data_IF_195284206148
#
_entry.id   IF_195284206148
#
_cell.length_a   1.000
_cell.length_b   1.000
_cell.length_c   1.000
_cell.angle_alpha   90.00
_cell.angle_beta   90.00
_cell.angle_gamma   90.00
#
_symmetry.space_group_name_H-M   'P 1'
#
loop_
_entity.id
_entity.type
_entity.pdbx_description
1 polymer ?
#
# COMPACT_ATOMS: atom_id res chain seq x y z
N UNK A 1 17.84 -15.13 -4.04
CA UNK A 1 16.62 -14.25 -3.13
C UNK A 1 17.42 -12.81 -3.22
N UNK A 2 16.57 -12.22 -3.12
CA UNK A 2 16.75 -10.49 -3.47
C UNK A 2 18.10 -9.79 -2.66
N UNK A 3 19.41 -9.94 -3.42
CA UNK A 3 20.44 -9.70 -2.97
C UNK A 3 20.78 -7.72 -2.65
N UNK A 4 19.95 -6.86 -3.68
CA UNK A 4 20.18 -5.33 -3.98
C UNK A 4 19.54 -4.91 -2.24
N UNK A 5 19.26 -5.44 -1.42
CA UNK A 5 19.14 -4.61 -0.33
C UNK A 5 20.14 -4.80 0.45
N UNK A 6 21.04 -6.35 0.81
CA UNK A 6 21.63 -6.28 1.40
C UNK A 6 23.24 -6.10 0.91
N UNK A 7 23.40 -5.77 -0.54
CA UNK A 7 24.23 -5.09 -0.91
C UNK A 7 24.44 -3.40 -0.94
N UNK A 8 23.36 -2.85 -1.11
CA UNK A 8 23.01 -1.24 -0.60
C UNK A 8 23.38 -1.20 0.96
N UNK A 9 22.67 -1.86 1.42
CA UNK A 9 23.15 -2.06 2.86
C UNK A 9 24.88 -2.37 3.55
N UNK A 10 25.32 -3.04 2.64
CA UNK A 10 27.17 -3.39 2.69
C UNK A 10 27.68 -2.17 2.12
N UNK A 11 27.35 -1.69 0.87
CA UNK A 11 27.45 -0.03 0.60
C UNK A 11 27.83 0.80 1.53
N UNK A 12 26.89 0.87 2.29
CA UNK A 12 26.51 1.88 2.66
C UNK A 12 27.13 1.88 4.27
N UNK A 13 27.27 0.62 4.64
CA UNK A 13 28.03 0.48 5.60
C UNK A 13 29.75 0.87 6.04
N UNK A 14 30.32 0.38 4.57
CA UNK A 14 31.71 0.39 4.26
C UNK A 14 32.07 1.94 4.84
N UNK A 15 30.96 2.77 3.64
CA UNK A 15 31.38 4.36 3.86
C UNK A 15 31.12 4.56 4.86
N UNK A 16 31.65 5.08 6.34
CA UNK A 16 31.67 5.41 6.88
C UNK A 16 31.90 6.62 7.81
N UNK A 17 30.31 7.66 6.44
CA UNK A 17 30.14 8.88 7.07
C UNK A 17 29.20 8.90 7.85
N UNK A 18 28.64 10.25 8.28
CA UNK A 18 28.04 10.53 8.90
C UNK A 18 26.27 10.33 8.75
N UNK A 19 26.54 10.67 7.60
CA UNK A 19 25.22 10.54 6.16
C UNK A 19 24.65 9.29 6.06
N UNK A 20 26.30 8.29 5.51
CA UNK A 20 26.27 7.07 5.51
C UNK A 20 25.26 6.24 6.45
N UNK A 21 25.15 6.45 7.95
CA UNK A 21 25.32 5.68 8.97
C UNK A 21 23.61 6.04 8.55
N UNK A 22 23.29 7.81 8.69
CA UNK A 22 21.49 8.31 8.29
C UNK A 22 20.79 7.35 7.94
N UNK A 23 21.39 7.12 6.69
CA UNK A 23 20.82 6.37 5.35
C UNK A 23 20.68 5.32 5.66
N UNK A 24 21.82 4.44 6.53
CA UNK A 24 21.65 3.04 6.86
C UNK A 24 20.23 3.00 7.84
N UNK A 25 20.30 3.75 8.78
CA UNK A 25 19.12 3.48 10.23
C UNK A 25 17.97 3.67 9.25
N UNK A 26 17.50 4.45 8.14
CA UNK A 26 16.30 5.28 7.62
C UNK A 26 16.39 3.63 6.82
N UNK A 27 17.43 3.14 6.46
CA UNK A 27 16.85 2.03 5.27
C UNK A 27 16.63 0.56 5.89
N UNK A 28 17.53 0.51 7.22
CA UNK A 28 16.84 -0.54 7.94
C UNK A 28 15.19 -0.17 8.24
N UNK A 29 14.83 0.71 8.92
CA UNK A 29 13.72 0.74 9.06
C UNK A 29 12.44 0.35 8.31
N UNK A 30 13.08 0.82 7.08
CA UNK A 30 11.97 0.63 6.08
C UNK A 30 12.08 -0.96 5.16
N UNK A 31 12.69 -1.07 5.20
CA UNK A 31 13.37 -2.98 4.96
C UNK A 31 13.88 -4.07 5.59
N UNK A 32 13.78 -3.68 6.81
CA UNK A 32 15.10 -4.29 7.90
C UNK A 32 14.08 -5.66 8.12
N UNK A 33 12.65 -5.57 7.99
CA UNK A 33 11.76 -7.12 8.66
C UNK A 33 11.70 -7.36 7.42
N UNK A 34 11.69 -7.47 6.39
CA UNK A 34 12.02 -7.80 5.14
C UNK A 34 13.16 -8.68 5.12
N UNK A 35 14.05 -7.92 5.10
CA UNK A 35 15.88 -8.70 4.86
C UNK A 35 15.70 -9.81 6.59
N UNK A 36 15.26 -9.28 7.15
CA UNK A 36 15.45 -10.36 8.27
C UNK A 36 14.53 -11.40 8.34
N UNK A 37 13.28 -11.77 7.55
CA UNK A 37 12.42 -12.37 6.85
C UNK A 37 13.63 -13.77 5.67
N UNK A 38 14.33 -12.73 4.74
CA UNK A 38 14.87 -13.13 3.98
C UNK A 38 16.02 -14.12 4.72
N UNK A 39 16.87 -13.42 5.24
CA UNK A 39 18.16 -14.01 5.82
C UNK A 39 18.47 -13.02 7.48
N UNK A 40 18.30 -13.83 8.24
CA UNK A 40 18.94 -13.54 9.32
C UNK A 40 20.61 -12.94 10.06
N UNK A 41 20.84 -14.14 9.57
CA UNK A 41 22.62 -14.44 9.67
C UNK A 41 23.37 -12.73 9.16
N UNK A 42 22.85 -12.90 7.46
CA UNK A 42 23.20 -11.90 6.98
C UNK A 42 22.92 -10.52 7.77
N UNK A 43 22.33 -10.19 8.00
CA UNK A 43 21.64 -9.07 8.58
C UNK A 43 22.59 -9.12 9.79
N UNK A 44 22.64 -9.98 10.39
CA UNK A 44 23.25 -9.71 11.74
C UNK A 44 24.79 -9.65 11.69
N UNK A 45 25.57 -10.02 10.81
CA UNK A 45 26.59 -9.81 10.02
C UNK A 45 26.95 -7.98 9.84
N UNK A 46 26.08 -7.27 9.57
CA UNK A 46 26.16 -5.70 8.96
C UNK A 46 25.60 -5.22 10.49
N UNK A 47 25.08 -5.88 11.06
CA UNK A 47 24.36 -4.61 12.67
C UNK A 47 26.01 -5.30 13.66
N UNK A 48 26.50 -6.53 13.48
CA UNK A 48 28.04 -6.24 13.77
C UNK A 48 28.73 -5.41 13.57
N UNK A 49 29.24 -5.39 12.76
CA UNK A 49 29.61 -4.08 12.14
C UNK A 49 29.25 -2.49 12.44
N UNK A 50 27.96 -2.33 12.76
CA UNK A 50 27.11 -1.52 12.89
C UNK A 50 28.00 -1.21 14.75
N UNK A 51 27.99 -2.31 14.98
CA UNK A 51 28.41 -2.44 16.70
C UNK A 51 29.76 -1.88 17.01
N UNK A 52 30.84 -2.56 15.65
CA UNK A 52 32.07 -2.42 16.11
C UNK A 52 32.34 -0.86 15.64
N UNK A 53 31.60 -0.01 15.08
CA UNK A 53 31.59 1.76 14.94
C UNK A 53 31.40 2.12 16.49
N UNK A 54 30.38 1.24 17.60
CA UNK A 54 30.14 1.66 18.24
C UNK A 54 31.52 1.71 19.26
N UNK A 55 32.49 1.22 19.11
CA UNK A 55 33.43 0.65 19.83
C UNK A 55 34.83 2.19 19.81
N UNK A 56 34.61 2.63 18.15
CA UNK A 56 35.45 3.44 17.93
C UNK A 56 35.68 4.79 18.64
N UNK A 57 36.80 5.67 18.77
CA UNK A 57 36.01 6.33 19.70
C UNK A 57 36.28 7.78 18.94
N UNK A 58 35.98 7.70 17.84
CA UNK A 58 35.46 9.97 17.01
C UNK A 58 34.16 9.40 16.77
N UNK A 59 33.16 8.49 17.07
CA UNK A 59 31.79 8.85 16.86
C UNK A 59 31.32 9.69 17.50
N UNK A 60 30.57 10.69 17.06
CA UNK A 60 29.64 11.98 17.53
C UNK A 60 28.56 11.40 17.90
N UNK A 61 27.97 11.55 19.09
CA UNK A 61 27.00 11.47 20.40
C UNK A 61 25.38 10.76 19.65
N UNK A 62 25.35 12.10 18.22
CA UNK A 62 24.19 11.84 17.47
C UNK A 62 24.41 10.08 16.74
N UNK A 63 25.02 10.19 15.97
CA UNK A 63 25.59 8.24 15.63
C UNK A 63 24.98 7.55 15.98
N UNK A 64 25.91 7.74 17.29
CA UNK A 64 25.51 6.88 18.53
C UNK A 64 24.15 6.09 18.99
N UNK A 65 23.87 7.50 19.51
CA UNK A 65 22.05 7.55 19.70
C UNK A 65 21.23 6.88 18.44
N UNK A 66 21.31 7.10 16.93
CA UNK A 66 20.87 6.83 16.36
C UNK A 66 21.29 5.13 16.15
N UNK A 67 22.16 4.68 16.17
CA UNK A 67 22.82 2.51 15.90
C UNK A 67 21.94 2.49 17.74
N UNK A 68 22.12 3.01 18.36
CA UNK A 68 21.04 2.23 19.75
C UNK A 68 19.64 2.24 19.73
N UNK A 69 19.15 3.53 18.72
CA UNK A 69 17.82 3.23 19.01
C UNK A 69 17.85 2.17 17.65
N UNK A 70 18.22 1.92 16.66
CA UNK A 70 17.90 0.38 15.98
C UNK A 70 17.81 -0.85 16.59
N UNK A 71 19.19 -0.74 17.27
CA UNK A 71 20.00 -1.81 18.26
C UNK A 71 17.96 -2.18 19.05
N UNK A 72 17.70 -1.15 19.95
CA UNK A 72 16.29 -1.49 20.46
C UNK A 72 15.09 -1.93 19.77
N UNK A 73 14.93 -1.32 18.62
CA UNK A 73 14.21 -1.58 17.64
C UNK A 73 14.08 -3.27 17.25
N UNK A 74 15.51 -3.28 16.77
CA UNK A 74 15.52 -5.25 16.41
C UNK A 74 15.50 -5.49 17.46
N UNK A 75 15.61 -5.16 18.23
CA UNK A 75 15.27 -6.27 19.46
C UNK A 75 13.79 -6.69 20.04
N UNK A 76 12.95 -5.62 19.38
CA UNK A 76 11.62 -5.46 19.49
C UNK A 76 11.13 -6.48 17.70
N UNK A 77 11.91 -6.86 17.23
CA UNK A 77 11.33 -7.49 15.91
C UNK A 77 10.93 -6.71 14.59
N UNK A 78 11.92 -5.42 14.50
CA UNK A 78 10.74 -4.09 14.16
C UNK A 78 9.75 -4.12 13.79
N UNK A 79 8.72 -4.41 15.12
CA UNK A 79 7.37 -4.66 14.68
C UNK A 79 6.61 -3.40 14.46
N UNK A 80 6.80 -1.99 14.47
CA UNK A 80 6.63 -0.92 14.32
C UNK A 80 6.78 -0.85 12.46
N UNK A 81 7.48 -1.26 12.04
CA UNK A 81 7.72 -1.34 10.73
C UNK A 81 7.27 -2.56 9.96
N UNK A 82 6.31 -3.03 9.53
CA UNK A 82 5.78 -3.88 9.15
C UNK A 82 6.12 -3.64 7.72
N UNK A 83 6.23 -5.38 6.56
CA UNK A 83 7.16 -5.17 5.47
C UNK A 83 6.05 -4.85 4.50
N UNK A 84 4.77 -5.10 4.77
CA UNK A 84 3.70 -4.36 3.41
C UNK A 84 2.67 -3.99 4.63
N UNK A 85 2.11 -2.78 4.62
CA UNK A 85 0.96 -2.32 5.10
C UNK A 85 -0.30 -3.39 4.76
N UNK A 86 -1.44 -3.34 5.77
CA UNK A 86 -2.30 -3.94 5.43
C UNK A 86 -2.84 -3.97 4.83
N UNK A 87 -3.44 -3.18 4.26
CA UNK A 87 -4.15 -1.90 3.21
C UNK A 87 -3.38 -2.05 1.98
N UNK A 88 -2.10 -2.48 1.54
CA UNK A 88 -1.24 -2.23 0.35
C UNK A 88 -0.79 -3.99 0.19
N UNK A 89 -1.47 -4.88 0.92
CA UNK A 89 -1.33 -6.48 0.40
C UNK A 89 -2.17 -6.70 -0.59
N UNK A 90 -2.36 -6.38 -2.36
CA UNK A 90 -3.23 -6.76 -2.98
C UNK A 90 -3.08 -7.53 -4.25
N UNK A 91 -1.48 -7.80 -3.94
CA UNK A 91 -0.85 -9.46 -5.20
C UNK A 91 -0.52 -10.45 -4.13
N UNK A 92 -1.63 -11.85 -4.38
CA UNK A 92 -0.86 -12.98 -3.80
C UNK A 92 0.40 -13.24 -3.90
N UNK A 93 1.19 -13.64 -3.25
CA UNK A 93 3.05 -13.94 -3.04
C UNK A 93 3.47 -14.67 -3.76
N UNK A 94 2.49 -16.19 -4.35
CA UNK A 94 2.83 -16.60 -5.38
C UNK A 94 2.47 -16.01 -6.73
N UNK A 95 1.79 -14.96 -6.83
CA UNK A 95 1.77 -13.92 -8.15
C UNK A 95 2.88 -13.10 -8.73
N UNK A 96 3.29 -12.92 -7.50
CA UNK A 96 4.94 -11.80 -7.52
C UNK A 96 6.01 -12.21 -8.34
N UNK A 97 6.15 -11.85 -9.13
CA UNK A 97 7.17 -11.79 -9.74
C UNK A 97 8.58 -10.89 -9.31
N UNK A 98 9.37 -11.42 -9.11
CA UNK A 98 10.49 -11.18 -8.09
C UNK A 98 11.69 -10.92 -9.40
N UNK A 99 12.33 -9.76 -9.65
CA UNK A 99 13.42 -9.10 -10.35
C UNK A 99 14.39 -9.49 -9.17
N UNK A 100 15.39 -10.75 -9.83
CA UNK A 100 16.93 -10.39 -9.56
C UNK A 100 18.22 -9.34 -9.69
N UNK A 101 18.19 -8.51 -9.47
CA UNK A 101 19.11 -7.30 -9.51
C UNK A 101 20.24 -7.72 -8.73
N UNK A 102 21.66 -6.91 -8.91
CA UNK A 102 22.84 -6.60 -8.52
C UNK A 102 23.10 -5.14 -8.64
N UNK A 103 23.19 -4.34 -7.41
CA UNK A 103 24.12 -2.95 -7.47
C UNK A 103 24.70 -2.84 -8.32
N UNK A 104 25.60 -3.72 -9.02
CA UNK A 104 26.80 -2.71 -10.34
C UNK A 104 26.23 -3.12 -11.23
N UNK A 105 24.69 -3.81 -11.77
CA UNK A 105 24.54 -4.00 -12.89
C UNK A 105 24.09 -2.87 -13.96
N UNK A 106 24.45 -3.00 -15.06
CA UNK A 106 24.24 -1.47 -16.08
C UNK A 106 22.98 -1.73 -16.33
N UNK A 107 22.16 -0.96 -16.39
CA UNK A 107 20.76 -0.54 -16.59
C UNK A 107 20.51 0.33 -18.02
N UNK A 108 20.09 0.37 -19.02
CA UNK A 108 19.71 1.16 -19.70
C UNK A 108 18.74 1.73 -19.80
N UNK A 109 18.71 3.05 -18.92
CA UNK A 109 17.55 3.94 -19.17
C UNK A 109 16.62 4.06 -20.99
N UNK A 110 15.83 3.19 -20.86
CA UNK A 110 14.49 3.42 -21.56
C UNK A 110 13.71 4.75 -21.82
N UNK A 111 14.74 5.71 -21.76
CA UNK A 111 14.05 6.88 -21.83
C UNK A 111 13.43 7.62 -23.41
N UNK A 112 13.28 6.89 -24.77
CA UNK A 112 13.03 7.29 -25.63
C UNK A 112 11.43 6.46 -25.37
N UNK A 113 10.87 5.56 -24.87
CA UNK A 113 9.76 5.23 -24.67
C UNK A 113 9.09 6.34 -23.93
N UNK A 114 9.25 7.38 -23.20
CA UNK A 114 8.22 8.58 -22.68
C UNK A 114 8.21 9.63 -23.59
N UNK A 115 8.38 9.17 -24.98
CA UNK A 115 8.74 10.32 -25.89
C UNK A 115 7.95 9.85 -27.10
N UNK A 116 6.66 10.47 -27.63
CA UNK A 116 5.86 10.24 -28.08
C UNK A 116 6.17 10.03 -29.53
N UNK A 117 6.03 8.80 -30.38
CA UNK A 117 6.82 8.66 -31.39
C UNK A 117 5.16 8.02 -31.94
N UNK A 118 5.59 8.13 -33.46
CA UNK A 118 4.44 8.27 -34.57
C UNK A 118 4.91 6.10 -34.47
N UNK A 119 3.84 5.31 -34.83
CA UNK A 119 4.02 3.81 -34.65
C UNK A 119 3.34 3.67 -35.61
N UNK A 120 4.07 2.89 -36.56
CA UNK A 120 3.56 2.17 -38.25
C UNK A 120 2.59 1.17 -37.52
N UNK A 121 2.52 0.55 -36.23
CA UNK A 121 2.21 -0.82 -36.63
C UNK A 121 1.41 -0.83 -34.89
N UNK A 122 1.10 0.50 -34.53
CA UNK A 122 -0.63 1.37 -33.68
C UNK A 122 -1.62 0.31 -33.88
N UNK A 123 -2.12 -0.05 -34.64
CA UNK A 123 -3.37 -0.84 -35.27
C UNK A 123 -3.17 -2.21 -34.22
N UNK A 124 -1.79 -3.12 -34.80
CA UNK A 124 -1.72 -4.37 -34.43
C UNK A 124 -1.59 -4.34 -32.89
N UNK A 125 -0.45 -2.95 -32.33
CA UNK A 125 -0.09 -3.13 -31.21
C UNK A 125 -1.13 -2.99 -30.06
N UNK A 126 -2.01 -2.02 -30.64
CA UNK A 126 -3.61 -1.89 -29.49
C UNK A 126 -4.72 -3.03 -29.89
N UNK A 127 -4.68 -3.68 -30.52
CA UNK A 127 -5.22 -4.81 -30.59
C UNK A 127 -5.06 -5.76 -29.55
N UNK A 128 -3.21 -6.29 -29.50
CA UNK A 128 -2.71 -7.23 -28.69
C UNK A 128 -2.68 -6.55 -27.31
N UNK A 129 -2.45 -5.30 -27.11
CA UNK A 129 -2.87 -4.35 -25.48
C UNK A 129 -4.54 -5.44 -24.78
N UNK A 130 -5.39 -4.79 -25.91
CA UNK A 130 -6.64 -5.40 -25.31
C UNK A 130 -7.16 -6.43 -25.37
N UNK A 131 -6.07 -7.73 -26.01
CA UNK A 131 -6.44 -9.14 -25.53
C UNK A 131 -6.04 -9.21 -24.24
N UNK A 132 -4.48 -8.48 -24.44
CA UNK A 132 -3.69 -8.65 -22.85
C UNK A 132 -4.36 -8.34 -21.83
N UNK A 133 -4.95 -6.89 -21.97
CA UNK A 133 -6.20 -6.37 -21.07
C UNK A 133 -7.06 -7.02 -20.60
N UNK A 134 -7.34 -7.51 -21.42
CA UNK A 134 -9.07 -8.37 -21.48
C UNK A 134 -8.40 -9.57 -20.48
N UNK A 135 -7.64 -10.51 -21.04
CA UNK A 135 -7.18 -11.54 -20.48
C UNK A 135 -6.61 -11.36 -18.32
N UNK A 136 -6.00 -10.12 -18.35
CA UNK A 136 -6.12 -9.68 -16.59
C UNK A 136 -6.71 -9.44 -16.36
N UNK A 137 -8.30 -8.81 -16.39
CA UNK A 137 -9.59 -8.61 -16.07
C UNK A 137 -10.12 -9.81 -16.14
N UNK A 138 -9.97 -10.80 -16.96
CA UNK A 138 -10.99 -12.17 -16.61
C UNK A 138 -10.22 -12.98 -15.53
N UNK A 139 -8.68 -12.77 -15.60
CA UNK A 139 -8.29 -13.98 -14.73
C UNK A 139 -8.97 -13.37 -13.24
N UNK A 140 -8.66 -11.73 -13.06
CA UNK A 140 -9.39 -11.39 -11.64
C UNK A 140 -10.80 -11.83 -11.51
N UNK A 141 -11.64 -11.70 -12.17
CA UNK A 141 -12.70 -12.46 -11.82
C UNK A 141 -13.06 -13.95 -11.53
N UNK A 142 -11.76 -14.64 -11.98
CA UNK A 142 -11.81 -16.19 -11.71
C UNK A 142 -11.44 -16.34 -10.21
N UNK A 143 -10.27 -15.18 -9.86
CA UNK A 143 -9.58 -15.53 -8.29
C UNK A 143 -10.31 -15.05 -7.45
N UNK A 144 -11.52 -14.14 -7.75
CA UNK A 144 -11.99 -13.23 -6.65
C UNK A 144 -13.69 -14.08 -7.16
N UNK A 145 -13.94 -14.75 -7.73
CA UNK A 145 -15.52 -15.93 -7.44
C UNK A 145 -15.20 -16.12 -5.57
N UNK A 146 -15.10 -15.09 -4.61
CA UNK A 146 -16.02 -15.64 -3.27
C UNK A 146 -16.68 -14.12 -2.91
N UNK A 147 -16.84 -13.55 -3.65
CA UNK A 147 -17.86 -12.19 -3.92
C UNK A 147 -17.60 -10.87 -4.25
N UNK A 148 -18.48 -10.91 -5.76
CA UNK A 148 -19.12 -9.89 -5.91
C UNK A 148 -19.46 -9.94 -7.69
N UNK A 149 -20.83 -10.29 -7.54
CA UNK A 149 -21.53 -9.66 -8.92
C UNK A 149 -21.68 -8.51 -9.34
N UNK A 150 -20.85 -8.52 -10.69
CA UNK A 150 -20.49 -7.21 -11.48
C UNK A 150 -21.29 -7.25 -12.53
N UNK A 151 -22.88 -6.86 -12.32
CA UNK A 151 -23.32 -6.73 -13.15
C UNK A 151 -23.04 -6.25 -14.74
N UNK A 152 -22.49 -6.39 -16.20
CA UNK A 152 -22.16 -6.45 -17.17
C UNK A 152 -23.67 -5.33 -17.73
N UNK A 153 -23.11 -4.44 -18.44
CA UNK A 153 -23.94 -3.29 -18.77
C UNK A 153 -23.69 -2.50 -20.38
N UNK A 154 -23.63 -3.56 -21.62
CA UNK A 154 -23.04 -3.11 -22.47
C UNK A 154 -24.06 -1.49 -22.84
N UNK A 155 -22.70 -0.82 -23.70
CA UNK A 155 -22.63 0.48 -24.05
C UNK A 155 -23.02 0.11 -25.53
N UNK A 156 -24.08 0.79 -25.79
CA UNK A 156 -24.34 0.79 -26.98
C UNK A 156 -24.41 2.72 -27.45
N UNK A 157 -23.55 3.38 -28.15
CA UNK A 157 -23.41 4.22 -29.08
C UNK A 157 -24.82 5.34 -29.22
N UNK A 158 -24.70 7.06 -29.16
CA UNK A 158 -25.19 7.39 -30.11
C UNK A 158 -26.67 8.67 -29.25
N UNK A 159 -26.49 9.20 -29.01
CA UNK A 159 -27.11 10.49 -29.48
C UNK A 159 -27.10 11.69 -28.76
N UNK A 160 -26.48 12.77 -28.75
CA UNK A 160 -26.45 14.14 -28.34
C UNK A 160 -28.04 15.06 -28.54
N UNK A 161 -28.90 14.78 -27.37
CA UNK A 161 -28.74 16.22 -27.01
C UNK A 161 -30.23 16.62 -25.73
N UNK A 162 -29.54 17.64 -24.63
CA UNK A 162 -29.95 18.36 -24.19
C UNK A 162 -31.15 17.88 -23.47
N UNK A 163 -31.36 17.50 -22.08
CA UNK A 163 -31.95 17.35 -21.14
C UNK A 163 -31.48 17.89 -19.52
N UNK A 164 -31.78 19.09 -19.39
CA UNK A 164 -31.59 19.36 -17.99
C UNK A 164 -32.40 18.69 -17.24
N UNK A 165 -32.33 17.98 -15.86
CA UNK A 165 -32.65 17.80 -14.21
C UNK A 165 -31.90 16.82 -13.41
N UNK A 166 -31.53 17.27 -12.35
CA UNK A 166 -31.67 16.66 -10.98
C UNK A 166 -30.53 15.55 -10.84
N UNK A 167 -29.70 15.82 -10.34
CA UNK A 167 -28.73 15.31 -9.42
C UNK A 167 -30.04 14.07 -8.28
N UNK A 168 -29.75 13.26 -8.19
CA UNK A 168 -30.67 11.99 -7.35
C UNK A 168 -29.62 11.15 -6.55
N UNK A 169 -28.86 12.14 -5.84
CA UNK A 169 -28.34 11.45 -4.15
C UNK A 169 -29.11 9.71 -4.28
N UNK A 170 -28.09 9.15 -4.95
CA UNK A 170 -28.69 7.60 -4.53
C UNK A 170 -27.95 7.32 -3.02
N UNK A 171 -28.51 7.62 -1.85
CA UNK A 171 -28.09 7.03 -0.49
C UNK A 171 -29.00 5.89 -0.31
N UNK A 172 -28.92 5.11 -1.25
CA UNK A 172 -29.96 3.38 -0.30
C UNK A 172 -29.14 2.86 0.98
N UNK A 173 -29.37 3.82 1.76
CA UNK A 173 -29.08 3.58 3.65
C UNK A 173 -31.43 2.99 3.99
N UNK A 174 -31.42 2.23 3.70
CA UNK A 174 -32.69 1.36 4.27
C UNK A 174 -33.05 2.47 5.13
N UNK A 175 -34.05 3.04 4.84
CA UNK A 175 -35.25 3.99 5.07
C UNK A 175 -35.75 3.27 6.46
N UNK A 176 -34.76 3.69 7.87
CA UNK A 176 -35.18 3.48 8.86
C UNK A 176 -36.01 4.59 9.33
N UNK A 177 -37.48 4.55 8.39
CA UNK A 177 -38.84 5.09 9.47
C UNK A 177 -38.95 5.05 10.88
N UNK A 178 -38.12 5.86 11.77
CA UNK A 178 -38.18 6.06 13.19
C UNK A 178 -39.76 6.62 13.60
N UNK A 179 -40.88 5.43 13.36
CA UNK A 179 -42.20 6.27 13.32
C UNK A 179 -42.12 6.74 14.97
N UNK A 180 -43.26 8.53 14.93
CA UNK A 180 -42.97 9.17 16.12
C UNK A 180 -43.21 8.96 17.65
N UNK A 181 -43.51 7.41 17.77
CA UNK A 181 -44.30 7.01 18.82
C UNK A 181 -43.04 5.88 19.80
N UNK A 182 -42.57 5.90 19.09
CA UNK A 182 -41.41 4.44 20.55
C UNK A 182 -40.83 5.66 21.27
N UNK A 183 -41.03 5.33 22.63
CA UNK A 183 -40.67 5.82 23.94
C UNK A 183 -38.71 5.61 23.32
N UNK A 184 -38.52 7.20 23.72
CA UNK A 184 -36.69 7.55 23.48
C UNK A 184 -35.47 6.46 24.24
N UNK A 185 -36.40 5.93 25.26
CA UNK A 185 -35.35 4.73 25.79
C UNK A 185 -35.13 3.36 24.73
N UNK A 186 -36.06 3.09 24.14
CA UNK A 186 -35.93 2.05 23.13
C UNK A 186 -35.83 2.12 21.81
N UNK A 187 -35.87 3.24 21.40
CA UNK A 187 -34.99 4.00 20.33
C UNK A 187 -33.65 3.73 20.70
N UNK A 188 -32.89 4.32 21.63
CA UNK A 188 -31.57 4.21 21.95
C UNK A 188 -30.81 2.88 22.48
N UNK A 189 -31.73 2.13 22.79
CA UNK A 189 -31.17 0.28 22.47
C UNK A 189 -31.17 -0.36 21.34
N UNK A 190 -32.22 0.23 20.31
CA UNK A 190 -32.14 -0.17 19.09
C UNK A 190 -30.87 0.32 18.60
N UNK A 191 -30.55 1.65 17.89
CA UNK A 191 -29.18 2.46 17.81
C UNK A 191 -28.33 1.56 18.47
N UNK A 192 -27.85 1.16 19.79
CA UNK A 192 -26.94 0.50 20.36
C UNK A 192 -26.68 -1.10 20.10
N UNK A 193 -27.85 -1.38 19.43
CA UNK A 193 -28.08 -2.76 18.79
C UNK A 193 -27.09 -2.81 17.43
N UNK A 194 -27.44 -2.09 16.67
CA UNK A 194 -27.11 -1.99 14.90
C UNK A 194 -25.59 -1.26 15.66
N UNK A 195 -24.42 -2.09 15.31
CA UNK A 195 -23.32 -1.91 15.17
C UNK A 195 -22.84 -0.15 14.32
N UNK A 196 -23.33 0.07 14.26
CA UNK A 196 -22.70 1.48 13.63
C UNK A 196 -21.25 2.13 13.72
N UNK A 197 -20.97 1.80 12.13
CA UNK A 197 -19.29 1.85 12.73
C UNK A 197 -19.52 3.63 12.63
N UNK A 198 -18.59 4.21 13.63
CA UNK A 198 -18.15 5.63 14.53
C UNK A 198 -17.27 5.64 13.17
N UNK A 199 -17.48 7.01 12.53
CA UNK A 199 -17.62 8.37 12.89
C UNK A 199 -18.19 9.00 12.34
N UNK A 200 -19.00 9.60 11.49
CA UNK A 200 -19.89 10.09 10.67
C UNK A 200 -21.11 10.54 10.74
N UNK A 201 -21.97 9.45 11.10
CA UNK A 201 -23.85 9.76 10.74
C UNK A 201 -24.58 9.60 11.92
N UNK A 202 -24.08 9.44 12.94
CA UNK A 202 -24.63 9.47 14.41
C UNK A 202 -25.66 11.21 14.91
N UNK A 203 -24.49 12.14 14.53
CA UNK A 203 -24.69 13.66 14.77
C UNK A 203 -26.10 14.17 13.29
N UNK A 204 -25.78 13.37 12.04
CA UNK A 204 -26.41 13.98 11.33
C UNK A 204 -28.15 13.32 10.77
N UNK A 205 -28.46 12.03 11.49
CA UNK A 205 -29.51 11.42 12.12
C UNK A 205 -30.09 12.17 12.74
N UNK A 206 -29.36 12.36 14.32
CA UNK A 206 -30.07 13.10 15.55
C UNK A 206 -30.91 14.62 14.96
N UNK A 207 -30.25 15.06 13.90
CA UNK A 207 -30.85 16.17 13.45
C UNK A 207 -32.33 16.41 12.71
N UNK A 208 -31.71 14.81 11.58
CA UNK A 208 -32.87 14.80 10.87
C UNK A 208 -34.31 14.65 11.94
N UNK A 209 -34.59 13.82 12.58
CA UNK A 209 -35.18 13.62 14.30
C UNK A 209 -35.84 14.81 14.15
N UNK A 210 -35.38 15.81 14.50
CA UNK A 210 -35.97 16.73 15.24
C UNK A 210 -36.74 18.18 14.07
N UNK A 211 -36.39 17.79 12.99
CA UNK A 211 -37.37 18.55 11.94
C UNK A 211 -38.64 17.53 11.72
N UNK A 212 -39.29 16.85 12.20
CA UNK A 212 -40.70 16.30 11.98
C UNK A 212 -41.35 16.49 13.63
#
# INVERSE_FOLDING_TARGET
MGKIGFEILHFLIRNISTDGIELTVGFLHECGKKLLQLNQHELDVQFKKLNDLLGESLITECIKNMIEKIFSERTNELKSYPVIQSNLKLVNENNQFKHMLQLDDYFESESWIDIFKFDEQYEVNEKQYHEIRKGIFEYFDYEFESSSNSSDSDEKDEDTETKQQKVTDRNDTDSITIQSNISAKECAKKLLKMNLYREQNMCILFLKIKEF
#
